data_IF_065432881128
#
_entry.id   IF_065432881128
#
_cell.length_a   1.000
_cell.length_b   1.000
_cell.length_c   1.000
_cell.angle_alpha   90.00
_cell.angle_beta   90.00
_cell.angle_gamma   90.00
#
_symmetry.space_group_name_H-M   'P 1'
#
loop_
_entity.id
_entity.type
_entity.pdbx_description
1 polymer ?
#
# COMPACT_ATOMS: atom_id res chain seq x y z
N UNK A 1 -22.03 19.52 11.84
CA UNK A 1 -21.16 18.53 11.80
C UNK A 1 -20.99 17.47 12.84
N UNK A 2 -21.33 16.67 13.39
CA UNK A 2 -20.87 15.63 14.26
C UNK A 2 -19.43 15.33 14.28
N UNK A 3 -18.62 15.68 15.48
CA UNK A 3 -16.70 15.13 15.28
C UNK A 3 -16.75 14.09 15.09
N UNK A 4 -15.72 13.25 14.06
CA UNK A 4 -16.18 11.69 13.33
C UNK A 4 -15.19 10.91 14.82
N UNK A 5 -16.53 9.83 15.39
CA UNK A 5 -15.77 8.95 16.51
C UNK A 5 -14.86 8.24 15.83
N UNK A 6 -13.73 8.06 16.69
CA UNK A 6 -12.66 7.30 16.57
C UNK A 6 -12.46 5.94 17.13
N UNK A 7 -12.09 4.82 16.62
CA UNK A 7 -11.64 4.25 17.53
C UNK A 7 -10.39 3.92 18.50
N UNK A 8 -9.17 4.78 18.41
CA UNK A 8 -8.12 4.48 18.38
C UNK A 8 -8.04 6.05 19.28
N UNK A 9 -7.42 6.09 20.67
CA UNK A 9 -7.10 7.75 20.63
C UNK A 9 -6.37 8.22 20.77
N UNK A 10 -5.23 8.02 19.47
CA UNK A 10 -4.23 8.92 18.91
C UNK A 10 -5.08 9.79 17.66
N UNK A 11 -6.03 9.25 17.24
CA UNK A 11 -6.54 9.13 15.81
C UNK A 11 -6.24 11.00 15.67
N UNK A 12 -7.08 11.42 16.79
CA UNK A 12 -7.73 12.88 16.55
C UNK A 12 -6.02 13.59 16.33
N UNK A 13 -4.85 13.24 17.32
CA UNK A 13 -3.86 14.40 17.45
C UNK A 13 -3.47 13.52 16.04
N UNK A 14 -3.50 12.65 15.63
CA UNK A 14 -2.60 12.36 14.25
C UNK A 14 -3.52 12.99 12.88
N UNK A 15 -4.84 13.00 13.02
CA UNK A 15 -5.55 13.67 11.72
C UNK A 15 -4.86 15.72 12.53
N UNK A 16 -4.51 15.91 13.51
CA UNK A 16 -4.44 17.25 13.46
C UNK A 16 -2.66 17.63 13.10
N UNK A 17 -1.94 16.21 13.34
CA UNK A 17 -0.53 16.46 13.21
C UNK A 17 -0.38 16.06 11.50
N UNK A 18 -0.82 15.36 10.92
CA UNK A 18 -0.82 15.34 9.23
C UNK A 18 -1.38 16.01 8.47
N UNK A 19 -2.81 16.84 9.07
CA UNK A 19 -3.10 17.48 8.41
C UNK A 19 -2.25 18.74 7.17
N UNK A 20 -0.85 19.15 8.27
CA UNK A 20 -0.29 20.60 7.21
C UNK A 20 0.59 19.52 5.86
N UNK A 21 0.78 18.41 5.97
CA UNK A 21 1.12 17.52 5.33
C UNK A 21 1.00 17.46 4.10
N UNK A 22 -0.73 16.74 4.51
CA UNK A 22 -1.28 15.48 3.76
C UNK A 22 -2.37 16.82 2.97
N UNK A 23 -3.04 17.50 3.45
CA UNK A 23 -4.13 18.46 3.19
C UNK A 23 -5.49 17.90 3.02
N UNK A 24 -5.93 17.99 1.45
CA UNK A 24 -7.08 16.76 1.22
C UNK A 24 -6.66 15.15 1.43
N UNK A 25 -5.46 15.07 0.80
CA UNK A 25 -4.83 13.34 1.19
C UNK A 25 -4.88 12.78 2.26
N UNK A 26 -5.40 13.42 3.11
CA UNK A 26 -5.69 12.90 4.60
C UNK A 26 -7.47 12.69 4.77
N UNK A 27 -7.61 11.84 5.33
CA UNK A 27 -9.54 11.83 5.16
C UNK A 27 -9.91 11.14 6.26
N UNK A 28 -10.80 11.59 7.37
CA UNK A 28 -11.46 10.58 8.20
C UNK A 28 -13.22 10.81 8.06
N UNK A 29 -13.54 10.21 6.81
CA UNK A 29 -14.61 10.66 6.39
C UNK A 29 -14.98 8.93 6.13
N UNK A 30 -16.39 8.94 6.49
CA UNK A 30 -16.93 7.59 6.63
C UNK A 30 -17.19 6.66 5.26
N UNK A 31 -17.05 6.84 4.34
CA UNK A 31 -16.95 6.32 3.13
C UNK A 31 -15.92 5.94 2.33
N UNK A 32 -14.69 6.92 2.83
CA UNK A 32 -13.42 6.33 2.42
C UNK A 32 -13.11 5.29 3.71
N UNK A 33 -13.16 5.32 5.07
CA UNK A 33 -12.71 4.66 5.64
C UNK A 33 -13.33 3.06 5.08
N UNK A 34 -14.37 3.13 5.00
CA UNK A 34 -15.30 1.75 5.05
C UNK A 34 -14.47 0.99 3.56
N UNK A 35 -13.81 1.98 2.47
CA UNK A 35 -13.55 1.02 1.66
C UNK A 35 -12.02 0.92 1.79
N UNK A 36 -11.74 1.22 2.69
CA UNK A 36 -9.59 1.04 3.06
C UNK A 36 -9.59 -0.09 4.52
N UNK A 37 -11.23 -0.54 4.85
CA UNK A 37 -11.34 -1.63 5.89
C UNK A 37 -12.48 -3.00 5.13
N UNK A 38 -12.72 -2.80 4.45
CA UNK A 38 -13.67 -3.68 3.77
C UNK A 38 -12.72 -4.76 2.38
N UNK A 39 -12.34 -5.78 2.84
CA UNK A 39 -12.15 -6.47 1.65
C UNK A 39 -12.54 -8.07 1.05
N UNK A 40 -12.52 -8.58 0.19
CA UNK A 40 -13.31 -10.16 -0.16
C UNK A 40 -12.63 -10.92 1.21
N UNK A 41 -12.10 -10.37 2.30
CA UNK A 41 -11.71 -11.29 3.19
C UNK A 41 -13.21 -11.94 4.36
N UNK A 42 -13.29 -13.25 4.69
CA UNK A 42 -14.05 -13.67 5.45
C UNK A 42 -14.70 -13.34 6.92
N UNK A 43 -13.59 -12.83 7.08
CA UNK A 43 -13.43 -11.43 8.18
C UNK A 43 -14.47 -9.96 8.21
N UNK A 44 -15.15 -10.18 9.02
CA UNK A 44 -15.63 -8.53 9.11
C UNK A 44 -14.92 -7.26 9.29
N UNK A 45 -15.39 -6.34 8.30
CA UNK A 45 -15.15 -5.17 7.75
C UNK A 45 -14.77 -4.63 9.35
N UNK A 46 -12.87 -3.83 9.29
CA UNK A 46 -12.35 -3.19 10.21
C UNK A 46 -11.93 -2.09 9.57
N UNK A 47 -12.70 -1.02 9.45
CA UNK A 47 -12.04 0.18 8.94
C UNK A 47 -11.76 1.26 10.18
N UNK A 48 -10.13 1.84 9.28
CA UNK A 48 -9.40 2.33 9.71
C UNK A 48 -10.01 3.73 10.50
N UNK A 49 -9.15 4.78 11.24
CA UNK A 49 -9.83 5.78 12.04
C UNK A 49 -9.53 6.49 10.91
N UNK A 50 -8.48 6.90 9.97
CA UNK A 50 -8.22 8.02 9.81
C UNK A 50 -7.30 7.08 7.96
N UNK A 51 -7.86 7.50 7.04
CA UNK A 51 -6.98 6.90 5.36
C UNK A 51 -6.10 8.26 4.91
N UNK A 52 -4.53 8.19 4.73
CA UNK A 52 -3.58 9.43 4.25
C UNK A 52 -3.31 8.12 3.16
N UNK A 53 -3.32 8.90 1.69
CA UNK A 53 -2.37 8.81 0.75
C UNK A 53 -1.26 9.53 0.77
N UNK A 54 -0.21 8.36 0.73
CA UNK A 54 1.62 8.78 0.16
C UNK A 54 1.50 9.25 -1.12
N UNK A 55 1.99 9.98 -1.61
CA UNK A 55 3.17 10.15 -3.24
C UNK A 55 4.33 10.08 -3.59
N UNK A 56 4.95 9.95 -2.26
CA UNK A 56 6.74 10.04 -2.40
C UNK A 56 7.14 8.80 -0.93
N UNK A 57 8.32 8.56 -1.15
CA UNK A 57 8.56 7.77 -0.05
C UNK A 57 9.00 8.42 1.55
N UNK A 58 9.27 10.22 1.08
CA UNK A 58 9.38 10.29 2.30
C UNK A 58 8.38 11.27 3.03
N UNK A 59 7.38 11.07 2.01
CA UNK A 59 6.13 11.31 2.90
C UNK A 59 5.40 10.21 3.34
N UNK A 60 5.89 9.13 3.10
CA UNK A 60 5.60 7.45 3.52
C UNK A 60 6.31 7.92 5.30
N UNK A 61 8.02 7.95 4.97
CA UNK A 61 8.69 8.20 6.39
C UNK A 61 7.92 8.98 7.19
N UNK A 62 7.77 10.29 6.92
CA UNK A 62 7.54 11.50 7.94
C UNK A 62 5.88 11.12 8.82
N UNK A 63 5.13 10.10 7.64
CA UNK A 63 3.71 10.03 8.46
C UNK A 63 4.29 8.56 9.38
N UNK A 64 4.84 7.97 9.27
CA UNK A 64 5.17 6.61 9.83
C UNK A 64 6.13 7.21 11.07
N UNK A 65 6.87 8.20 11.40
CA UNK A 65 7.39 8.37 11.79
C UNK A 65 6.56 9.30 12.85
N UNK A 66 5.77 9.98 12.60
CA UNK A 66 4.33 10.79 13.90
C UNK A 66 3.33 10.02 14.28
N UNK A 67 2.94 8.87 13.17
CA UNK A 67 2.61 7.37 13.44
C UNK A 67 3.16 7.11 15.04
N UNK A 68 4.07 6.57 14.75
CA UNK A 68 5.13 5.95 15.79
C UNK A 68 5.38 6.50 17.07
N UNK A 69 5.45 8.21 16.92
CA UNK A 69 5.42 8.78 18.40
C UNK A 69 4.14 8.72 18.89
N UNK A 70 3.19 8.77 18.29
CA UNK A 70 1.54 8.96 18.90
C UNK A 70 1.02 7.63 19.24
N UNK A 71 1.80 6.53 18.96
CA UNK A 71 1.56 5.18 18.81
C UNK A 71 0.36 4.92 18.19
N UNK A 72 0.21 5.44 17.04
CA UNK A 72 -0.82 5.21 16.42
C UNK A 72 -1.02 3.69 15.70
N UNK A 73 -1.44 2.35 15.51
CA UNK A 73 -1.48 1.67 14.74
C UNK A 73 -1.56 1.82 12.86
N UNK A 74 -0.46 1.80 11.87
CA UNK A 74 -0.68 1.69 10.55
C UNK A 74 -0.39 0.80 9.76
N UNK A 75 -1.36 0.42 9.11
CA UNK A 75 -2.02 -0.43 7.95
C UNK A 75 -1.86 0.19 6.52
N UNK A 76 -0.44 -0.48 6.24
CA UNK A 76 -0.89 -0.09 4.64
C UNK A 76 -1.42 -0.66 4.00
N UNK A 77 -1.94 0.10 2.61
CA UNK A 77 -2.87 0.02 1.48
C UNK A 77 -2.39 -0.26 0.21
N UNK A 78 -3.15 -0.95 -0.54
CA UNK A 78 -2.36 -0.78 -2.02
C UNK A 78 -3.56 -1.02 -2.85
N UNK A 79 -3.71 -2.08 -3.36
CA UNK A 79 -5.16 -2.59 -4.30
C UNK A 79 -6.41 -3.09 -3.59
N UNK A 80 -6.15 -3.62 -2.21
CA UNK A 80 -7.31 -4.09 -1.10
C UNK A 80 -7.39 -5.36 -1.45
N UNK A 81 -6.90 -6.06 -2.43
CA UNK A 81 -7.23 -7.60 -3.07
C UNK A 81 -7.20 -8.41 -2.48
N UNK A 82 -6.84 -8.23 -1.36
CA UNK A 82 -5.88 -9.77 -0.56
C UNK A 82 -7.01 -10.14 0.43
N UNK A 83 -7.06 -11.29 0.70
CA UNK A 83 -8.67 -12.25 0.96
C UNK A 83 -7.99 -12.70 2.29
N UNK A 84 -6.92 -12.45 2.63
CA UNK A 84 -6.79 -12.76 4.24
C UNK A 84 -6.50 -11.86 5.71
N UNK A 85 -7.29 -10.50 5.30
CA UNK A 85 -7.81 -9.78 5.94
C UNK A 85 -6.35 -8.50 6.06
N UNK A 86 -5.46 -8.56 5.66
CA UNK A 86 -4.33 -7.72 5.82
C UNK A 86 -4.18 -6.26 5.64
N UNK A 87 -5.69 -5.69 5.39
CA UNK A 87 -5.81 -4.31 5.30
C UNK A 87 -6.85 -3.93 6.33
N UNK A 88 -7.55 -5.11 7.07
CA UNK A 88 -8.14 -4.55 7.89
C UNK A 88 -7.80 -4.51 9.20
N UNK A 89 -8.49 -3.19 10.14
CA UNK A 89 -7.77 -2.18 11.17
C UNK A 89 -8.73 -2.40 12.63
N UNK A 90 -8.34 -3.50 13.14
CA UNK A 90 -9.37 -3.94 14.23
C UNK A 90 -8.97 -2.97 15.24
N UNK A 91 -7.93 -2.26 15.68
CA UNK A 91 -7.46 -1.73 16.60
C UNK A 91 -7.60 -0.21 16.52
N UNK A 92 -8.35 0.20 15.34
CA UNK A 92 -8.90 1.46 14.22
C UNK A 92 -6.94 2.05 14.03
N UNK A 93 -6.54 2.93 13.79
CA UNK A 93 -5.42 4.06 13.05
C UNK A 93 -5.51 4.39 11.78
N UNK A 94 -4.41 4.24 11.25
CA UNK A 94 -3.99 4.40 9.91
C UNK A 94 -4.26 3.40 8.81
N UNK A 95 -4.94 3.73 7.79
CA UNK A 95 -4.89 3.32 6.61
C UNK A 95 -3.89 4.01 5.30
N UNK A 96 -2.53 3.87 5.39
CA UNK A 96 -1.45 4.28 4.67
C UNK A 96 -1.70 3.65 3.22
N UNK A 97 -2.96 4.83 2.22
CA UNK A 97 -2.54 4.12 1.21
C UNK A 97 -1.44 4.49 0.13
N UNK A 98 -0.53 3.56 -0.58
CA UNK A 98 0.69 3.80 -1.26
C UNK A 98 -0.07 3.97 -3.12
N UNK A 99 -0.95 3.84 -2.94
CA UNK A 99 -2.05 3.68 -4.77
C UNK A 99 -1.20 4.46 -5.57
N UNK A 100 -0.94 5.47 -5.05
CA UNK A 100 -0.56 7.17 -5.28
C UNK A 100 0.37 7.18 -6.12
N UNK A 101 1.40 6.17 -5.31
CA UNK A 101 2.89 6.03 -5.80
C UNK A 101 3.10 4.74 -6.84
N UNK A 102 2.57 5.44 -8.27
CA UNK A 102 2.13 5.08 -9.35
C UNK A 102 3.17 5.06 -10.68
N UNK A 103 4.10 5.52 -10.68
CA UNK A 103 5.37 5.86 -11.56
C UNK A 103 6.32 4.44 -12.03
N UNK A 104 6.05 3.75 -12.96
CA UNK A 104 7.73 3.00 -13.66
C UNK A 104 8.35 4.07 -13.85
N UNK A 105 9.77 3.64 -13.54
CA UNK A 105 10.82 4.85 -12.40
C UNK A 105 11.82 4.44 -13.91
N UNK A 106 11.88 3.25 -14.37
CA UNK A 106 13.17 2.57 -15.14
C UNK A 106 12.15 1.24 -15.70
N UNK A 107 12.56 1.12 -17.36
CA UNK A 107 13.07 -0.03 -17.82
C UNK A 107 13.86 -0.26 -18.37
N UNK A 108 14.46 -1.71 -18.17
CA UNK A 108 15.68 -2.35 -18.69
C UNK A 108 15.52 -3.82 -19.68
N UNK A 109 14.45 -3.60 -20.81
CA UNK A 109 14.55 -5.13 -21.89
C UNK A 109 15.76 -5.73 -22.05
N UNK A 110 16.97 -5.12 -21.81
CA UNK A 110 18.62 -5.64 -21.99
C UNK A 110 18.57 -6.97 -20.66
N UNK A 111 18.50 -6.09 -19.85
CA UNK A 111 18.76 -6.56 -18.25
C UNK A 111 17.67 -7.45 -17.87
N UNK A 112 16.25 -7.67 -18.64
CA UNK A 112 14.81 -7.88 -18.00
C UNK A 112 14.49 -7.44 -17.07
N UNK A 113 14.91 -6.36 -16.20
CA UNK A 113 14.67 -5.65 -14.84
C UNK A 113 13.82 -4.24 -15.07
N UNK A 114 13.19 -4.03 -14.09
CA UNK A 114 12.79 -2.54 -13.99
C UNK A 114 12.76 -2.03 -12.56
N UNK A 115 12.63 -0.98 -12.13
CA UNK A 115 11.95 -0.40 -11.10
C UNK A 115 11.09 0.83 -11.45
N UNK A 116 9.86 0.58 -10.33
CA UNK A 116 8.58 1.25 -10.43
C UNK A 116 8.51 1.49 -8.78
N UNK A 117 7.51 1.99 -8.85
CA UNK A 117 7.30 2.61 -7.16
C UNK A 117 6.01 1.13 -6.92
N UNK A 118 5.71 1.70 -5.89
CA UNK A 118 4.70 0.07 -4.70
C UNK A 118 3.29 0.06 -5.01
N UNK A 119 3.11 1.58 -5.33
CA UNK A 119 1.50 1.60 -6.14
C UNK A 119 0.90 1.18 -7.73
N UNK A 120 2.65 0.78 -8.36
CA UNK A 120 1.80 0.53 -9.59
C UNK A 120 1.90 -1.38 -9.49
N UNK A 121 0.61 -1.00 -10.79
CA UNK A 121 -0.07 -2.25 -10.64
C UNK A 121 0.53 -3.87 -11.89
N UNK A 122 0.54 -5.03 -11.38
CA UNK A 122 0.86 -5.86 -12.20
C UNK A 122 0.37 -5.96 -14.17
N UNK A 123 -0.90 -5.29 -13.89
CA UNK A 123 -1.37 -4.63 -15.24
C UNK A 123 -0.81 -3.79 -16.03
N UNK A 124 -0.77 -2.58 -15.75
CA UNK A 124 -0.28 -1.42 -15.75
C UNK A 124 1.58 -2.18 -16.40
N UNK A 125 2.22 -2.37 -15.19
CA UNK A 125 3.61 -2.77 -16.00
C UNK A 125 3.47 -3.96 -17.26
N UNK A 126 2.43 -4.69 -17.37
CA UNK A 126 2.79 -5.11 -18.54
C UNK A 126 1.89 -5.25 -19.54
N UNK A 127 1.33 -3.75 -19.57
CA UNK A 127 0.75 -2.69 -20.66
C UNK A 127 2.13 -2.22 -20.83
N UNK A 128 2.80 -1.79 -19.85
CA UNK A 128 4.30 -0.84 -21.01
C UNK A 128 5.33 -1.78 -21.00
N UNK A 129 5.21 -2.71 -21.18
CA UNK A 129 6.10 -4.20 -21.11
C UNK A 129 6.34 -4.61 -22.29
N UNK A 130 4.62 -4.42 -23.14
CA UNK A 130 4.30 -5.16 -24.39
C UNK A 130 4.91 -4.68 -25.50
N UNK A 131 5.39 -3.89 -25.90
CA UNK A 131 6.44 -3.61 -27.09
C UNK A 131 7.54 -3.99 -26.55
N UNK A 132 8.14 -4.75 -25.40
CA UNK A 132 9.64 -5.57 -25.62
C UNK A 132 9.59 -6.74 -25.48
N UNK A 133 8.35 -7.47 -25.68
CA UNK A 133 8.01 -8.77 -25.44
C UNK A 133 8.08 -9.65 -24.15
N UNK A 134 8.49 -9.10 -22.94
CA UNK A 134 8.56 -8.69 -21.67
C UNK A 134 7.08 -9.10 -20.92
N UNK A 135 6.90 -9.54 -19.78
CA UNK A 135 5.82 -9.74 -18.75
C UNK A 135 6.41 -10.06 -17.42
N UNK A 136 5.74 -9.17 -16.07
CA UNK A 136 5.97 -9.59 -14.79
C UNK A 136 4.98 -10.80 -14.86
N UNK A 137 5.79 -12.16 -14.48
CA UNK A 137 5.52 -13.45 -14.70
C UNK A 137 4.90 -13.81 -13.81
N UNK A 138 4.41 -12.98 -12.39
CA UNK A 138 3.53 -13.53 -11.29
C UNK A 138 1.63 -13.32 -11.38
N UNK A 139 1.33 -14.63 -11.87
CA UNK A 139 -0.07 -14.25 -12.56
C UNK A 139 -1.22 -14.27 -11.56
N UNK A 140 -1.65 -13.72 -10.57
CA UNK A 140 -2.48 -13.77 -9.87
C UNK A 140 -3.65 -13.56 -10.47
N UNK A 141 -4.88 -13.96 -9.58
CA UNK A 141 -6.42 -13.92 -9.83
C UNK A 141 -7.07 -12.16 -10.20
N UNK A 142 -6.61 -11.87 -9.17
CA UNK A 142 -6.83 -10.55 -8.79
C UNK A 142 -5.95 -9.42 -9.44
N UNK A 143 -6.14 -8.19 -9.42
CA UNK A 143 -5.19 -7.05 -9.80
C UNK A 143 -4.96 -6.32 -8.46
N UNK A 144 -3.23 -6.49 -8.66
CA UNK A 144 -2.80 -6.05 -7.28
C UNK A 144 -1.84 -5.06 -7.41
N UNK A 145 -1.40 -4.13 -6.66
CA UNK A 145 -0.06 -3.25 -6.70
C UNK A 145 0.79 -4.14 -6.48
N UNK A 146 2.16 -3.83 -6.95
CA UNK A 146 3.54 -4.59 -6.97
C UNK A 146 4.14 -4.23 -5.49
N UNK A 147 4.13 -3.54 -4.91
CA UNK A 147 4.59 -3.43 -3.27
C UNK A 147 3.64 -4.46 -2.38
N UNK A 148 2.33 -4.57 -2.97
CA UNK A 148 1.27 -5.40 -1.94
C UNK A 148 1.46 -6.73 -2.67
N UNK A 149 1.91 -7.22 -3.76
CA UNK A 149 2.36 -8.63 -3.85
C UNK A 149 3.69 -8.84 -3.59
N UNK A 150 4.48 -8.09 -3.09
CA UNK A 150 5.78 -8.33 -2.76
C UNK A 150 5.76 -8.22 -1.27
N UNK A 151 4.56 -7.22 -0.40
CA UNK A 151 4.50 -7.67 1.02
C UNK A 151 3.71 -9.11 1.45
N UNK A 152 2.91 -9.46 0.40
CA UNK A 152 2.59 -10.71 0.99
C UNK A 152 3.02 -12.03 0.06
N UNK A 153 4.07 -12.08 -0.52
CA UNK A 153 4.91 -13.20 -1.41
C UNK A 153 4.26 -13.52 -2.02
N UNK A 154 3.30 -12.54 -2.59
CA UNK A 154 2.52 -13.04 -4.23
C UNK A 154 3.09 -14.17 -4.73
N UNK A 155 1.91 -15.31 -5.28
CA UNK A 155 2.18 -16.54 -6.05
C UNK A 155 1.00 -16.58 -6.71
N UNK A 156 1.22 -17.11 -8.25
CA UNK A 156 0.27 -17.50 -9.19
C UNK A 156 0.48 -18.27 -10.19
N UNK A 157 -0.45 -19.23 -11.00
CA UNK A 157 -0.47 -20.24 -11.69
C UNK A 157 0.97 -20.26 -12.96
N UNK A 158 1.66 -19.24 -12.73
CA UNK A 158 3.10 -19.08 -12.98
C UNK A 158 3.90 -19.53 -12.62
N UNK A 159 3.86 -19.65 -11.21
CA UNK A 159 4.83 -19.73 -10.20
C UNK A 159 5.67 -20.67 -10.07
N UNK A 160 5.14 -22.24 -10.87
CA UNK A 160 5.55 -23.40 -10.74
C UNK A 160 7.39 -23.11 -12.29
N UNK A 161 7.03 -22.06 -13.29
CA UNK A 161 8.05 -21.69 -13.86
C UNK A 161 8.92 -20.82 -13.29
N UNK A 162 8.06 -19.51 -13.19
CA UNK A 162 8.97 -18.41 -13.08
C UNK A 162 9.49 -18.06 -11.30
N UNK A 163 8.41 -18.63 -10.22
CA UNK A 163 8.88 -18.31 -8.89
C UNK A 163 7.76 -17.31 -8.57
N UNK A 164 7.74 -17.02 -7.39
CA UNK A 164 6.63 -16.23 -7.05
C UNK A 164 7.88 -14.81 -6.62
N UNK A 165 6.96 -13.85 -6.28
CA UNK A 165 7.44 -12.22 -5.50
C UNK A 165 8.68 -12.43 -4.91
N UNK A 166 8.53 -13.10 -4.70
CA UNK A 166 10.33 -13.03 -3.57
C UNK A 166 11.51 -13.32 -4.48
N UNK A 167 10.89 -14.33 -5.57
CA UNK A 167 12.29 -14.78 -6.07
C UNK A 167 13.01 -13.80 -7.56
N UNK A 168 11.76 -12.99 -7.69
CA UNK A 168 11.79 -11.85 -8.72
C UNK A 168 12.14 -10.34 -8.11
N UNK A 169 11.80 -10.32 -6.74
CA UNK A 169 12.51 -9.14 -6.20
C UNK A 169 13.89 -8.90 -6.15
N UNK A 170 14.43 -8.02 -7.08
CA UNK A 170 16.20 -7.58 -6.61
C UNK A 170 16.32 -6.40 -5.59
N UNK A 171 15.25 -5.87 -5.51
CA UNK A 171 15.58 -4.89 -4.57
C UNK A 171 14.13 -4.17 -3.59
N UNK A 172 14.06 -3.29 -2.94
CA UNK A 172 13.48 -2.54 -2.00
C UNK A 172 13.97 -1.45 -1.61
N UNK A 173 13.58 -0.26 -1.86
CA UNK A 173 13.18 0.97 -0.71
C UNK A 173 12.35 1.11 0.17
N UNK A 174 12.62 0.52 1.12
CA UNK A 174 11.60 0.17 2.77
C UNK A 174 11.45 1.08 3.70
N UNK A 175 10.41 1.58 4.46
CA UNK A 175 10.31 2.80 5.65
C UNK A 175 10.45 2.14 6.36
N UNK A 176 10.94 1.90 7.33
CA UNK A 176 10.41 1.04 9.21
C UNK A 176 9.47 2.01 9.62
N UNK A 177 8.77 1.37 10.93
CA UNK A 177 7.66 1.98 11.22
C UNK A 177 8.02 3.19 12.00
N UNK A 178 10.02 3.76 12.36
CA UNK A 178 10.42 4.93 12.77
C UNK A 178 10.16 5.79 11.88
N UNK A 179 10.24 5.29 10.82
CA UNK A 179 10.36 6.45 9.63
C UNK A 179 11.60 6.42 8.95
N UNK A 180 12.39 4.95 9.59
CA UNK A 180 13.88 5.32 8.55
C UNK A 180 13.68 4.60 7.69
N UNK A 181 14.40 5.30 6.38
CA UNK A 181 14.28 4.96 4.82
C UNK A 181 15.62 3.83 4.84
N UNK A 182 15.46 2.48 4.54
CA UNK A 182 16.42 1.66 3.86
C UNK A 182 16.51 0.83 2.65
#
# INVERSE_FOLDING_TARGET
MTAPAFLHPAAAAALSALSPLLGPRLSAGQSVRALHGAGESWLPAAPPDLVAMAETTEEVSQILSICNTLGLPVVPFGAGSSIEGQIHAPLGGLSLDLSAMSRILRISPEDMDCTVQCGVTRQRLNEELRASGLFCPVDLGAEATLGGMASTRASGTTTVRYGSMRDLVLGLTVVLPDGHIV
#
